data_IF_263895133477
#
_entry.id   IF_263895133477
#
_cell.length_a   1.000
_cell.length_b   1.000
_cell.length_c   1.000
_cell.angle_alpha   90.00
_cell.angle_beta   90.00
_cell.angle_gamma   90.00
#
_symmetry.space_group_name_H-M   'P 1'
#
loop_
_entity.id
_entity.type
_entity.pdbx_description
1 polymer ?
#
# COMPACT_ATOMS: atom_id res chain seq x y z
N UNK A 1 -7.64 -19.03 4.73
CA UNK A 1 -8.90 -17.84 4.58
C UNK A 1 -8.47 -17.08 4.09
N UNK A 2 -8.42 -17.05 2.41
CA UNK A 2 -7.91 -16.05 1.51
C UNK A 2 -8.92 -14.57 1.96
N UNK A 3 -8.59 -13.71 3.22
CA UNK A 3 -9.08 -12.44 3.46
C UNK A 3 -9.37 -11.79 2.35
N UNK A 4 -10.11 -11.06 1.94
CA UNK A 4 -10.09 -10.14 0.88
C UNK A 4 -8.98 -9.46 0.64
N UNK A 5 -8.29 -9.44 -0.61
CA UNK A 5 -6.94 -8.51 -0.54
C UNK A 5 -7.60 -7.39 -0.97
N UNK A 6 -6.97 -6.35 -0.27
CA UNK A 6 -7.04 -4.83 -0.51
C UNK A 6 -6.68 -4.27 -2.12
N UNK A 7 -7.47 -3.63 -2.78
CA UNK A 7 -7.04 -3.17 -3.87
C UNK A 7 -6.23 -1.72 -3.91
N UNK A 8 -5.12 -1.41 -4.88
CA UNK A 8 -4.92 -0.30 -5.12
C UNK A 8 -4.66 0.03 -6.55
N UNK A 9 -5.01 1.22 -7.63
CA UNK A 9 -4.61 1.66 -8.42
C UNK A 9 -3.39 2.43 -9.04
N UNK A 10 -3.44 2.95 -10.21
CA UNK A 10 -1.98 3.85 -10.41
C UNK A 10 -1.99 5.05 -9.67
N UNK A 11 -2.95 5.23 -9.57
CA UNK A 11 -3.27 6.92 -8.55
C UNK A 11 -3.43 6.29 -7.23
N UNK A 12 -2.95 5.16 -6.89
CA UNK A 12 -2.84 4.96 -5.46
C UNK A 12 -3.95 5.24 -4.56
N UNK A 13 -5.23 5.42 -5.11
CA UNK A 13 -6.50 4.94 -4.39
C UNK A 13 -6.55 3.29 -4.21
N UNK A 14 -7.43 3.31 -2.94
CA UNK A 14 -7.64 1.86 -2.61
C UNK A 14 -8.99 1.36 -2.78
N UNK A 15 -9.43 0.23 -2.63
CA UNK A 15 -10.41 -1.00 -1.82
C UNK A 15 -10.41 -1.25 -1.24
N UNK A 16 -11.56 -1.32 -0.25
CA UNK A 16 -10.87 -2.31 1.01
C UNK A 16 -12.69 -2.42 1.41
N UNK A 17 -13.71 -2.52 0.49
CA UNK A 17 -14.75 -1.99 0.50
C UNK A 17 -15.37 -3.16 -0.16
N UNK A 18 -15.74 -3.47 -1.34
CA UNK A 18 -16.21 -4.20 -2.46
C UNK A 18 -15.88 -4.50 -3.52
N UNK A 19 -16.03 -5.82 -4.15
CA UNK A 19 -15.56 -6.36 -5.46
C UNK A 19 -16.80 -6.52 -6.36
N UNK A 20 -16.46 -6.11 -7.32
CA UNK A 20 -17.99 -6.17 -8.69
C UNK A 20 -18.78 -4.87 -8.13
N UNK A 21 -20.14 -4.66 -8.50
CA UNK A 21 -21.49 -3.87 -8.34
C UNK A 21 -21.48 -3.37 -6.59
N UNK A 22 -21.44 -2.29 -6.29
CA UNK A 22 -21.36 -1.80 -5.17
C UNK A 22 -22.80 -2.69 -4.65
N UNK A 23 -23.52 -2.37 -4.93
CA UNK A 23 -25.56 -2.94 -4.47
C UNK A 23 -25.59 -4.34 -5.33
N UNK A 24 -24.80 -4.85 -5.28
CA UNK A 24 -24.47 -6.86 -5.55
C UNK A 24 -23.20 -7.28 -6.06
N UNK A 25 -22.56 -7.22 -4.72
CA UNK A 25 -21.18 -7.02 -4.44
C UNK A 25 -20.48 -8.68 -4.96
N UNK A 26 -19.66 -9.03 -5.92
CA UNK A 26 -19.34 -10.71 -5.81
C UNK A 26 -18.54 -10.75 -4.67
N UNK A 27 -17.84 -9.74 -4.03
CA UNK A 27 -17.14 -9.85 -2.73
C UNK A 27 -17.31 -8.78 -1.93
N UNK A 28 -17.43 -8.65 -0.54
CA UNK A 28 -17.31 -8.07 0.39
C UNK A 28 -15.71 -7.93 1.09
N UNK A 29 -15.28 -6.79 1.24
CA UNK A 29 -13.91 -6.87 2.04
C UNK A 29 -14.42 -6.27 3.50
N UNK A 30 -13.14 -6.35 4.01
CA UNK A 30 -13.40 -5.38 6.27
C UNK A 30 -13.88 -4.19 6.00
N UNK A 31 -13.99 -3.33 4.41
CA UNK A 31 -14.81 -2.07 4.87
C UNK A 31 -13.38 -1.10 4.77
N UNK A 32 -13.80 0.35 5.16
CA UNK A 32 -12.90 1.52 5.59
C UNK A 32 -12.08 1.50 6.48
N UNK A 33 -12.64 0.61 7.86
CA UNK A 33 -12.32 1.59 8.69
C UNK A 33 -12.19 2.87 9.03
N UNK A 34 -10.83 3.16 9.61
CA UNK A 34 -10.66 4.66 9.79
C UNK A 34 -9.65 5.34 8.24
N UNK A 35 -9.59 4.55 7.52
CA UNK A 35 -8.69 4.99 6.23
C UNK A 35 -8.84 5.96 5.56
N UNK A 36 -10.40 6.32 5.11
CA UNK A 36 -10.53 7.36 4.59
C UNK A 36 -10.60 8.57 5.10
N UNK A 37 -10.64 9.01 6.24
CA UNK A 37 -9.97 9.53 6.76
C UNK A 37 -8.90 10.28 7.03
N UNK A 38 -8.07 9.09 7.45
CA UNK A 38 -6.89 9.39 7.64
C UNK A 38 -6.30 9.61 6.09
N UNK A 39 -6.39 9.52 5.06
CA UNK A 39 -6.32 9.29 3.60
C UNK A 39 -6.49 10.59 3.36
N UNK A 40 -7.45 11.56 4.08
CA UNK A 40 -8.15 13.19 3.57
C UNK A 40 -7.90 13.64 4.33
N UNK A 41 -7.10 13.72 5.74
CA UNK A 41 -6.59 14.67 6.18
C UNK A 41 -5.16 14.63 6.70
N UNK A 42 -4.56 13.42 6.47
CA UNK A 42 -3.06 13.68 7.28
C UNK A 42 -2.34 14.55 6.08
N UNK A 43 -1.51 15.17 6.63
CA UNK A 43 -0.37 15.32 6.29
C UNK A 43 0.53 14.95 4.71
N UNK A 44 0.42 13.94 4.85
CA UNK A 44 1.02 12.75 3.51
C UNK A 44 1.05 11.24 3.92
N UNK A 45 0.91 10.36 3.15
CA UNK A 45 0.25 8.96 3.21
C UNK A 45 1.18 8.36 3.05
N UNK A 46 1.20 7.36 3.87
CA UNK A 46 2.41 6.01 3.43
C UNK A 46 1.40 4.65 2.99
N UNK A 47 1.75 4.16 2.27
CA UNK A 47 1.02 2.94 2.12
C UNK A 47 1.74 1.59 1.65
N UNK A 48 1.36 0.64 2.26
CA UNK A 48 1.62 -0.69 2.96
C UNK A 48 1.15 -1.65 2.51
N UNK A 49 1.75 -2.40 1.49
CA UNK A 49 0.83 -3.60 0.42
C UNK A 49 1.60 -4.56 -0.40
N UNK A 50 0.90 -5.87 -0.25
CA UNK A 50 1.78 -7.02 -0.77
C UNK A 50 1.30 -6.73 -2.40
N UNK A 51 1.83 -6.70 -3.15
CA UNK A 51 1.97 -6.66 -4.63
C UNK A 51 1.68 -8.22 -5.08
N UNK A 52 0.72 -7.78 -6.27
CA UNK A 52 0.29 -9.19 -6.61
C UNK A 52 -0.96 -8.53 -8.12
N UNK A 53 -1.01 -9.47 -8.77
CA UNK A 53 -1.87 -8.59 -9.97
C UNK A 53 -3.53 -8.52 -9.40
N UNK A 54 -3.70 -9.22 -8.40
CA UNK A 54 -5.23 -9.20 -7.50
C UNK A 54 -4.95 -8.14 -6.70
N UNK A 55 -4.28 -7.49 -5.95
CA UNK A 55 -4.02 -6.25 -5.24
C UNK A 55 -3.69 -4.89 -6.24
N UNK A 56 -3.20 -5.11 -6.97
CA UNK A 56 -2.11 -3.79 -7.83
C UNK A 56 -3.55 -4.21 -9.63
N UNK A 57 -4.69 -3.28 -9.35
CA UNK A 57 -5.61 -3.52 -10.12
C UNK A 57 -5.61 -2.34 -11.26
N UNK A 58 -5.60 -2.40 -12.41
CA UNK A 58 -6.03 -1.29 -13.53
C UNK A 58 -7.25 -0.52 -12.86
N UNK A 59 -8.32 -1.01 -12.97
CA UNK A 59 -9.51 -0.17 -12.41
C UNK A 59 -10.38 -0.57 -10.53
N UNK A 60 -10.25 0.19 -10.05
CA UNK A 60 -11.01 0.15 -9.12
C UNK A 60 -12.62 -0.03 -9.25
N UNK A 61 -13.08 -1.33 -8.97
CA UNK A 61 -14.40 -1.32 -8.75
C UNK A 61 -15.16 -0.34 -7.41
N UNK A 62 -14.14 0.21 -6.79
CA UNK A 62 -14.62 1.28 -5.64
C UNK A 62 -13.66 1.81 -4.76
N UNK A 63 -13.87 3.16 -5.01
CA UNK A 63 -12.83 3.81 -4.36
C UNK A 63 -13.23 3.77 -2.75
N UNK A 64 -12.18 3.32 -1.76
CA UNK A 64 -12.65 3.49 -0.68
C UNK A 64 -11.98 4.47 -0.11
N UNK A 65 -10.40 4.61 -0.06
CA UNK A 65 -9.70 5.36 0.31
C UNK A 65 -9.33 6.17 -0.91
N UNK A 66 -9.22 7.64 -0.63
CA UNK A 66 -9.16 8.42 -2.28
C UNK A 66 -7.35 8.22 -2.05
N UNK A 67 -6.95 8.28 -2.98
CA UNK A 67 -5.13 8.27 -3.49
C UNK A 67 -5.20 9.82 -3.99
N UNK A 68 -4.69 10.20 -5.59
CA UNK A 68 -4.45 11.31 -6.53
C UNK A 68 -5.52 10.94 -6.83
N UNK A 69 -6.99 10.27 -6.65
CA UNK A 69 -8.06 10.07 -7.77
C UNK A 69 -7.51 9.76 -8.92
N UNK A 70 -7.28 10.90 -10.19
CA UNK A 70 -7.88 10.47 -11.85
C UNK A 70 -6.49 11.19 -12.09
N UNK A 71 -5.53 11.77 -11.07
CA UNK A 71 -3.82 11.77 -11.47
C UNK A 71 -3.84 13.65 -11.48
N UNK A 72 -2.55 14.01 -11.58
CA UNK A 72 -2.56 15.52 -11.98
C UNK A 72 -3.05 16.64 -10.21
N UNK A 73 -3.73 17.31 -10.83
CA UNK A 73 -4.12 18.41 -9.70
C UNK A 73 -5.78 17.57 -9.14
N UNK A 74 -6.30 17.09 -9.37
CA UNK A 74 -7.39 16.51 -9.34
C UNK A 74 -8.00 16.20 -7.55
N UNK A 75 -6.77 15.39 -6.83
CA UNK A 75 -6.91 15.59 -5.64
C UNK A 75 -7.20 16.59 -5.07
N UNK A 76 -6.31 17.53 -5.69
CA UNK A 76 -6.60 19.36 -5.02
C UNK A 76 -7.91 20.04 -5.11
N UNK A 77 -8.04 19.79 -6.42
CA UNK A 77 -9.37 20.17 -7.05
C UNK A 77 -10.79 19.77 -6.13
N UNK A 78 -10.94 18.77 -6.20
CA UNK A 78 -11.40 17.47 -4.87
C UNK A 78 -11.07 18.49 -3.76
N UNK A 79 -10.63 19.14 -3.12
CA UNK A 79 -10.29 19.90 -1.73
C UNK A 79 -9.99 18.97 -0.93
N UNK A 80 -9.32 17.97 -1.18
CA UNK A 80 -8.14 17.25 0.31
C UNK A 80 -7.22 17.70 0.39
N UNK A 81 -7.08 17.92 1.61
CA UNK A 81 -6.06 18.91 1.86
C UNK A 81 -4.53 17.35 2.22
N UNK A 82 -3.13 18.62 1.98
CA UNK A 82 -2.05 17.62 2.38
C UNK A 82 -2.11 16.75 1.07
N UNK A 83 -0.54 15.92 1.09
CA UNK A 83 0.35 15.68 -0.20
C UNK A 83 -0.68 14.09 -0.61
N UNK A 84 -1.34 13.57 0.10
CA UNK A 84 -2.11 12.37 -0.04
C UNK A 84 -0.84 11.15 -0.28
N UNK A 85 -1.06 10.25 -0.82
CA UNK A 85 -0.16 8.95 -1.18
C UNK A 85 1.24 9.72 -1.40
N UNK A 86 2.52 9.79 -0.58
CA UNK A 86 3.58 9.99 -1.07
C UNK A 86 4.40 8.82 -1.48
N UNK A 87 4.19 7.36 -0.76
CA UNK A 87 5.01 6.82 -0.77
C UNK A 87 3.79 5.37 -0.96
N UNK A 88 4.46 4.26 -1.43
CA UNK A 88 3.42 2.91 -1.47
C UNK A 88 5.09 1.94 -1.56
N UNK A 89 5.31 1.23 -0.63
CA UNK A 89 6.04 0.09 -0.19
C UNK A 89 5.39 -1.31 -0.68
N UNK A 90 5.97 -2.17 -1.29
CA UNK A 90 5.50 -3.25 -1.49
C UNK A 90 6.75 -4.62 -0.91
N UNK A 91 6.11 -5.77 -1.17
CA UNK A 91 7.27 -6.67 -0.93
C UNK A 91 8.18 -6.62 -1.93
N UNK A 92 8.58 -5.97 -2.89
CA UNK A 92 8.94 -6.12 -4.34
C UNK A 92 9.64 -4.69 -4.53
N UNK A 93 9.45 -3.77 -4.62
CA UNK A 93 9.29 -2.20 -4.35
C UNK A 93 9.02 -1.49 -3.51
N UNK A 94 9.90 -0.29 -3.85
CA UNK A 94 8.93 1.48 -3.32
C UNK A 94 8.35 2.30 -4.58
N UNK A 95 7.54 2.51 -4.86
CA UNK A 95 6.75 3.15 -5.36
C UNK A 95 6.37 4.50 -4.92
N UNK A 96 6.42 6.14 -5.76
CA UNK A 96 6.05 7.07 -5.29
C UNK A 96 5.28 7.61 -6.88
N UNK A 97 4.20 8.43 -6.18
CA UNK A 97 3.34 8.78 -7.68
C UNK A 97 4.14 10.41 -8.06
N UNK A 98 4.21 10.24 -9.67
CA UNK A 98 5.30 11.18 -10.36
C UNK A 98 4.75 12.50 -10.04
N UNK A 99 5.58 13.30 -10.14
CA UNK A 99 5.14 14.93 -9.54
C UNK A 99 4.49 15.50 -10.56
N UNK A 100 3.96 15.05 -11.48
CA UNK A 100 3.05 15.67 -12.73
C UNK A 100 1.45 15.22 -12.66
N UNK A 101 2.07 13.93 -12.84
CA UNK A 101 1.02 13.15 -13.62
C UNK A 101 -0.11 12.55 -12.20
N UNK A 102 1.25 12.72 -11.25
CA UNK A 102 0.74 11.57 -9.71
C UNK A 102 0.23 9.80 -10.35
N UNK A 103 0.85 9.43 -11.42
CA UNK A 103 0.83 8.00 -11.80
C UNK A 103 2.18 7.01 -10.75
N UNK A 104 1.79 6.25 -10.09
CA UNK A 104 3.09 4.86 -9.62
C UNK A 104 3.96 4.85 -10.18
N UNK A 105 4.80 5.43 -9.99
CA UNK A 105 6.26 5.51 -10.73
C UNK A 105 7.37 4.17 -9.83
N UNK A 106 7.89 3.44 -10.15
CA UNK A 106 8.88 2.22 -9.25
C UNK A 106 9.84 3.37 -9.02
N UNK A 107 10.26 3.57 -8.04
CA UNK A 107 11.56 4.62 -7.61
C UNK A 107 12.72 3.33 -7.12
N UNK A 108 12.44 2.50 -6.18
CA UNK A 108 13.86 1.58 -5.65
C UNK A 108 12.78 0.00 -5.85
N UNK A 109 13.79 -0.99 -6.27
CA UNK A 109 13.38 -2.26 -6.47
C UNK A 109 14.21 -2.58 -5.25
N UNK A 110 13.89 -3.77 -3.74
CA UNK A 110 14.88 -4.50 -3.36
C UNK A 110 15.42 -5.31 -3.35
N UNK A 111 16.17 -6.05 -2.64
CA UNK A 111 17.53 -6.40 -3.05
C UNK A 111 16.97 -7.82 -3.57
N UNK A 112 17.12 -8.45 -4.50
CA UNK A 112 17.08 -9.71 -5.48
C UNK A 112 15.58 -9.59 -6.22
N UNK A 113 14.64 -8.94 -6.22
CA UNK A 113 14.07 -8.22 -7.17
C UNK A 113 14.20 -7.59 -8.54
N UNK A 114 13.64 -8.00 -9.68
CA UNK A 114 13.38 -7.35 -11.01
C UNK A 114 12.38 -6.43 -11.35
N UNK A 115 12.35 -5.67 -12.27
CA UNK A 115 11.54 -5.14 -12.87
C UNK A 115 10.38 -6.25 -13.72
N UNK A 116 10.62 -6.94 -14.77
CA UNK A 116 9.94 -8.37 -14.88
C UNK A 116 8.85 -8.50 -13.51
N UNK A 117 9.60 -9.07 -12.29
CA UNK A 117 8.87 -9.47 -11.50
C UNK A 117 7.76 -8.35 -11.52
N UNK A 118 7.97 -6.91 -10.72
CA UNK A 118 7.17 -6.11 -11.16
C UNK A 118 5.95 -5.77 -11.59
N UNK A 119 6.53 -6.23 -13.03
CA UNK A 119 5.51 -5.97 -13.78
C UNK A 119 4.29 -7.08 -13.81
N UNK A 120 5.04 -8.39 -13.80
CA UNK A 120 3.86 -9.27 -13.84
C UNK A 120 2.87 -9.69 -12.32
N UNK A 121 3.20 -8.90 -11.51
CA UNK A 121 2.86 -8.32 -10.18
C UNK A 121 1.44 -7.26 -10.04
N UNK A 122 1.63 -6.66 -11.26
CA UNK A 122 1.04 -5.61 -11.50
C UNK A 122 -0.30 -5.90 -12.84
N UNK A 123 -1.46 -5.31 -12.01
CA UNK A 123 -2.21 -5.68 -13.41
C UNK A 123 -2.26 -4.14 -14.28
N UNK A 124 -1.36 -3.35 -14.28
CA UNK A 124 -1.35 -2.25 -15.67
C UNK A 124 0.12 -1.95 -16.28
N UNK A 125 0.38 -1.20 -16.76
CA UNK A 125 1.85 -0.78 -17.54
C UNK A 125 2.49 -0.47 -16.49
N UNK A 126 3.21 -0.41 -15.29
CA UNK A 126 3.46 0.09 -14.59
C UNK A 126 5.29 1.32 -14.82
N UNK A 127 5.11 2.10 -14.55
CA UNK A 127 6.10 2.82 -14.88
C UNK A 127 7.72 3.23 -13.73
N UNK A 128 8.50 3.05 -14.54
CA UNK A 128 10.28 2.95 -14.00
C UNK A 128 10.31 4.54 -13.90
N UNK A 129 11.13 5.07 -12.81
CA UNK A 129 11.99 6.19 -13.00
C UNK A 129 13.17 5.78 -13.60
N UNK A 130 13.34 7.42 -14.52
CA UNK A 130 14.82 6.87 -14.78
C UNK A 130 16.36 6.64 -14.34
N UNK A 131 16.03 7.27 -12.76
CA UNK A 131 17.43 6.52 -12.38
C UNK A 131 16.84 5.48 -11.16
N UNK A 132 17.09 4.15 -11.47
CA UNK A 132 15.99 3.36 -10.20
C UNK A 132 16.92 2.79 -10.16
N UNK A 133 16.62 3.21 -8.63
CA UNK A 133 17.63 2.91 -6.85
C UNK A 133 17.38 1.45 -6.63
N UNK A 134 18.48 0.76 -5.84
CA UNK A 134 18.16 -0.25 -4.98
C UNK A 134 18.03 0.19 -3.68
N UNK A 135 16.93 -0.30 -2.54
CA UNK A 135 16.81 -0.12 -1.68
C UNK A 135 17.85 -0.63 -0.86
N UNK A 136 18.17 0.29 0.09
CA UNK A 136 19.47 0.32 1.11
C UNK A 136 18.67 -1.63 2.24
N UNK A 137 19.77 -2.19 2.24
CA UNK A 137 19.62 -2.97 3.31
C UNK A 137 19.68 -2.27 4.83
N UNK A 138 19.08 -2.98 5.51
CA UNK A 138 19.06 -2.56 7.14
C UNK A 138 20.30 -2.72 7.58
N UNK A 139 20.88 -1.94 8.41
CA UNK A 139 21.80 -2.03 9.21
C UNK A 139 21.87 -3.03 10.19
N UNK A 140 23.13 -3.71 10.78
CA UNK A 140 23.08 -4.58 11.77
C UNK A 140 22.13 -3.82 13.28
N UNK A 141 22.65 -2.24 13.33
CA UNK A 141 22.47 -1.67 14.64
C UNK A 141 20.85 -1.97 14.31
N UNK A 142 20.10 -1.92 12.92
CA UNK A 142 18.81 -1.83 13.18
C UNK A 142 17.78 -3.38 13.06
N UNK A 143 18.15 -3.98 12.32
CA UNK A 143 18.29 -5.42 12.31
C UNK A 143 18.01 -6.24 14.26
N UNK A 144 19.34 -5.52 15.07
CA UNK A 144 19.78 -5.90 16.51
C UNK A 144 17.94 -5.70 16.98
N UNK A 145 17.73 -3.73 16.89
CA UNK A 145 16.67 -3.25 17.39
C UNK A 145 15.30 -4.06 17.26
N UNK A 146 15.37 -3.68 15.78
CA UNK A 146 13.96 -4.76 15.39
C UNK A 146 13.89 -5.93 15.89
N UNK A 147 15.14 -7.04 15.84
CA UNK A 147 14.88 -8.57 16.19
C UNK A 147 14.23 -8.41 17.94
N UNK A 148 14.98 -7.50 18.77
CA UNK A 148 15.00 -7.37 19.77
C UNK A 148 13.80 -6.92 20.73
N UNK A 149 12.69 -5.71 19.92
CA UNK A 149 11.62 -5.28 19.78
C UNK A 149 10.57 -6.43 20.06
N UNK A 150 10.94 -7.39 18.72
CA UNK A 150 10.15 -8.33 17.84
C UNK A 150 9.82 -9.46 18.89
N UNK A 151 10.83 -9.71 19.84
CA UNK A 151 11.07 -10.73 20.92
C UNK A 151 10.42 -10.63 22.47
N UNK A 152 10.19 -9.56 22.49
CA UNK A 152 9.33 -8.84 23.45
C UNK A 152 8.12 -8.44 23.19
N UNK A 153 7.78 -8.24 21.86
CA UNK A 153 6.60 -8.25 21.88
C UNK A 153 5.87 -10.15 21.77
N UNK A 154 6.60 -10.78 21.58
CA UNK A 154 6.24 -12.20 21.63
C UNK A 154 6.55 -12.46 23.02
N UNK A 155 7.36 -11.87 23.55
CA UNK A 155 7.20 -12.58 24.94
C UNK A 155 5.90 -12.37 25.82
N UNK A 156 5.21 -10.79 25.22
CA UNK A 156 4.21 -10.03 26.03
C UNK A 156 2.85 -10.68 25.60
N UNK A 157 2.89 -11.53 24.24
CA UNK A 157 1.40 -12.20 24.24
C UNK A 157 1.50 -13.90 24.83
N UNK A 158 2.81 -14.60 24.69
CA UNK A 158 2.98 -15.63 25.88
C UNK A 158 2.58 -15.66 26.85
N UNK A 159 2.88 -14.45 27.70
CA UNK A 159 2.67 -13.74 29.05
C UNK A 159 0.71 -13.40 29.09
N UNK A 160 0.64 -13.07 28.37
CA UNK A 160 -1.30 -12.54 28.16
C UNK A 160 -2.06 -13.79 27.80
N UNK A 161 -1.29 -15.01 27.16
CA UNK A 161 -2.20 -16.11 26.53
C UNK A 161 -2.29 -17.37 28.19
N UNK A 162 -0.61 -17.30 28.65
CA UNK A 162 -0.56 -17.91 30.02
C UNK A 162 -1.49 -17.14 30.97
N UNK A 163 -1.54 -16.00 31.14
CA UNK A 163 -2.53 -15.08 32.48
C UNK A 163 -4.05 -15.49 32.07
N UNK A 164 -4.66 -15.66 30.86
CA UNK A 164 -6.09 -15.76 30.24
C UNK A 164 -6.18 -17.43 30.26
N UNK A 165 -5.52 -18.18 30.28
CA UNK A 165 -6.08 -19.88 30.98
C UNK A 165 -5.55 -20.12 32.68
N UNK A 166 -5.55 -19.32 33.17
CA UNK A 166 -5.43 -19.38 35.08
C UNK A 166 -6.52 -18.67 35.59
#
# INVERSE_FOLDING_TARGET
QDGGTSQIDRYANLNTTVIGPYDAPKTRLPGAGGAPEIAASAKQVFIIIRQSTRSFVPTLDFITTVGHLYGGDTRVRAGFPGAGPTVVVTDLCVMEPDPVTRELTLTSLHPGTTREQVSAATGWPIRFAADLAQTTPPGATELDVLRALQARTDAAHDAQAAGAEA
#
